data_IF_540862411615
#
_entry.id   IF_540862411615
#
_cell.length_a   1.000
_cell.length_b   1.000
_cell.length_c   1.000
_cell.angle_alpha   90.00
_cell.angle_beta   90.00
_cell.angle_gamma   90.00
#
_symmetry.space_group_name_H-M   'P 1'
#
loop_
_entity.id
_entity.type
_entity.pdbx_description
1 polymer ?
#
# COMPACT_ATOMS: atom_id res chain seq x y z
N UNK A 1 32.22 8.59 -48.21
CA UNK A 1 32.19 7.54 -47.95
C UNK A 1 32.84 7.23 -46.64
N UNK A 2 31.86 7.23 -45.33
CA UNK A 2 32.51 7.56 -44.30
C UNK A 2 32.38 6.28 -43.50
N UNK A 3 33.19 5.99 -42.80
CA UNK A 3 33.39 4.11 -41.56
C UNK A 3 33.04 4.62 -40.45
N UNK A 4 31.97 3.58 -40.19
CA UNK A 4 31.63 3.21 -38.86
C UNK A 4 32.45 2.33 -38.40
N UNK A 5 32.95 2.86 -36.78
CA UNK A 5 33.92 2.00 -35.98
C UNK A 5 32.42 0.92 -35.08
N UNK A 6 32.95 -0.52 -35.39
CA UNK A 6 32.26 -1.40 -34.70
C UNK A 6 31.76 -1.50 -33.05
N UNK A 7 30.72 -2.20 -33.40
CA UNK A 7 30.33 -2.46 -31.41
C UNK A 7 31.16 -2.77 -30.42
N UNK A 8 31.23 -2.55 -29.68
CA UNK A 8 31.87 -3.02 -28.23
C UNK A 8 31.62 -4.89 -27.66
N UNK A 9 32.90 -5.16 -27.65
CA UNK A 9 33.02 -6.75 -27.14
C UNK A 9 32.99 -6.12 -25.59
N UNK A 10 31.65 -7.09 -24.98
CA UNK A 10 31.46 -7.50 -23.92
C UNK A 10 32.88 -8.00 -23.13
N UNK A 11 33.38 -7.75 -21.78
CA UNK A 11 34.23 -8.13 -20.96
C UNK A 11 33.60 -9.82 -20.65
N UNK A 12 34.58 -11.16 -21.17
CA UNK A 12 33.65 -11.95 -20.45
C UNK A 12 35.02 -12.26 -19.27
N UNK A 13 34.45 -12.38 -18.23
CA UNK A 13 35.12 -12.62 -16.67
C UNK A 13 34.89 -13.92 -16.56
N UNK A 14 36.06 -14.69 -16.23
CA UNK A 14 36.27 -16.00 -16.20
C UNK A 14 36.44 -16.10 -14.61
N UNK A 15 35.33 -17.00 -14.23
CA UNK A 15 35.09 -17.55 -12.99
C UNK A 15 36.15 -18.58 -13.10
N UNK A 16 36.98 -18.50 -12.03
CA UNK A 16 37.95 -19.75 -11.88
C UNK A 16 37.34 -20.45 -11.16
N UNK A 17 37.50 -22.10 -11.22
CA UNK A 17 37.07 -23.13 -10.69
C UNK A 17 37.44 -23.26 -9.08
N UNK A 18 36.66 -23.37 -8.20
CA UNK A 18 37.27 -23.94 -6.81
C UNK A 18 38.12 -25.23 -6.69
N UNK A 19 39.41 -25.40 -6.48
CA UNK A 19 39.95 -26.41 -5.58
C UNK A 19 39.31 -27.60 -4.53
N UNK A 20 38.94 -28.22 -5.68
CA UNK A 20 38.62 -29.92 -4.58
C UNK A 20 39.99 -29.92 -3.56
N UNK A 21 38.89 -29.79 -2.33
CA UNK A 21 40.06 -30.88 -1.29
C UNK A 21 39.04 -32.26 -0.95
N UNK A 22 39.01 -33.01 -1.12
CA UNK A 22 38.46 -33.85 -0.87
C UNK A 22 38.14 -34.33 0.65
N UNK A 23 37.13 -34.81 1.54
CA UNK A 23 36.60 -35.47 2.19
C UNK A 23 35.56 -36.65 2.02
N UNK A 24 36.35 -37.88 1.75
CA UNK A 24 35.48 -39.30 1.33
C UNK A 24 34.70 -39.77 2.38
N UNK A 25 33.57 -39.72 3.14
CA UNK A 25 32.95 -40.46 3.47
C UNK A 25 32.11 -41.62 2.95
N UNK A 26 32.17 -42.70 2.40
CA UNK A 26 30.99 -43.23 2.26
C UNK A 26 30.08 -44.09 3.29
N UNK A 27 28.64 -43.67 3.63
CA UNK A 27 28.30 -44.77 4.39
C UNK A 27 26.67 -44.58 3.36
N UNK A 28 26.56 -45.80 2.80
CA UNK A 28 25.46 -46.33 2.14
C UNK A 28 24.11 -45.74 3.06
N UNK A 29 22.92 -45.68 2.65
CA UNK A 29 21.88 -45.69 3.72
C UNK A 29 20.84 -47.25 3.59
N UNK A 30 20.35 -47.48 4.24
CA UNK A 30 20.00 -49.41 3.96
C UNK A 30 18.54 -49.08 3.31
N UNK A 31 18.36 -50.06 2.66
CA UNK A 31 16.49 -50.32 2.20
C UNK A 31 15.67 -50.29 3.33
N UNK A 32 14.43 -49.54 2.67
CA UNK A 32 13.23 -50.09 3.68
C UNK A 32 12.77 -51.04 3.71
N UNK A 33 12.67 -51.44 5.41
CA UNK A 33 11.32 -52.47 5.44
C UNK A 33 9.92 -52.28 4.82
N UNK A 34 9.41 -52.99 3.84
CA UNK A 34 8.16 -53.47 3.46
C UNK A 34 7.65 -53.92 4.61
N UNK A 35 6.43 -53.58 5.30
CA UNK A 35 4.95 -54.30 6.11
C UNK A 35 4.00 -53.37 6.86
N UNK A 36 3.04 -52.98 6.53
CA UNK A 36 1.80 -53.89 6.19
C UNK A 36 1.08 -53.66 7.87
N UNK A 37 -0.05 -53.47 7.69
CA UNK A 37 -0.73 -53.62 8.85
C UNK A 37 -0.55 -52.94 10.12
N UNK A 38 -1.35 -51.33 10.96
CA UNK A 38 -2.67 -51.90 11.42
C UNK A 38 -3.35 -50.55 12.16
N UNK A 39 -4.20 -50.43 12.09
CA UNK A 39 -5.15 -49.57 12.37
C UNK A 39 -5.06 -49.29 14.00
N UNK A 40 -5.29 -48.33 14.16
CA UNK A 40 -5.70 -47.45 15.27
C UNK A 40 -5.07 -46.16 15.66
N UNK A 41 -6.26 -44.72 15.24
CA UNK A 41 -5.61 -43.82 15.97
C UNK A 41 -6.17 -43.90 17.52
N UNK A 42 -5.03 -43.40 18.38
CA UNK A 42 -5.38 -42.56 19.72
C UNK A 42 -6.30 -42.01 19.56
N UNK A 43 -6.83 -41.47 20.98
CA UNK A 43 -7.55 -40.22 21.32
C UNK A 43 -6.46 -39.28 21.41
N UNK A 44 -6.70 -38.04 21.30
CA UNK A 44 -5.95 -36.81 21.11
C UNK A 44 -6.24 -36.48 22.59
N UNK A 45 -4.82 -36.52 23.42
CA UNK A 45 -4.13 -35.41 24.46
C UNK A 45 -3.86 -34.12 24.29
N UNK A 46 -5.61 -33.35 24.88
CA UNK A 46 -4.21 -32.21 25.73
C UNK A 46 -4.46 -31.04 24.39
N UNK A 47 -5.40 -30.32 24.22
CA UNK A 47 -5.52 -29.06 24.11
C UNK A 47 -5.65 -28.11 25.35
N UNK A 48 -4.22 -27.29 25.43
CA UNK A 48 -4.17 -26.27 26.63
C UNK A 48 -5.64 -25.87 26.37
N UNK A 49 -5.58 -25.52 28.22
CA UNK A 49 -6.41 -24.72 28.51
C UNK A 49 -7.25 -23.46 27.67
N UNK A 50 -8.29 -22.88 26.78
CA UNK A 50 -8.66 -21.19 27.00
C UNK A 50 -8.89 -21.17 27.99
N UNK A 51 -8.66 -20.22 28.32
CA UNK A 51 -9.80 -19.55 29.92
C UNK A 51 -10.75 -19.45 29.30
N UNK A 52 -11.65 -20.23 30.16
CA UNK A 52 -12.88 -19.76 30.24
C UNK A 52 -13.81 -18.80 30.48
N UNK A 53 -14.10 -18.03 29.42
CA UNK A 53 -14.92 -16.67 28.95
C UNK A 53 -16.39 -16.80 29.60
N UNK A 54 -16.21 -16.77 30.93
CA UNK A 54 -18.00 -16.60 31.30
C UNK A 54 -17.99 -15.81 32.21
N UNK A 55 -16.97 -15.11 32.89
CA UNK A 55 -17.43 -14.48 33.96
C UNK A 55 -17.29 -13.12 34.32
N UNK A 56 -16.41 -12.19 33.10
CA UNK A 56 -16.42 -10.91 33.13
C UNK A 56 -17.47 -10.42 32.39
N UNK A 57 -18.12 -9.91 33.51
CA UNK A 57 -19.34 -8.85 32.81
C UNK A 57 -18.42 -7.26 32.87
N UNK A 58 -18.53 -7.07 31.31
CA UNK A 58 -17.94 -5.84 31.41
C UNK A 58 -18.35 -4.63 31.54
N UNK A 59 -18.03 -4.48 33.14
CA UNK A 59 -18.41 -2.82 33.76
C UNK A 59 -18.20 -1.75 32.64
N UNK A 60 -19.22 -1.75 31.94
CA UNK A 60 -19.11 -0.53 30.94
C UNK A 60 -18.67 0.80 31.04
N UNK A 61 -17.60 1.05 31.38
CA UNK A 61 -16.86 2.71 31.85
C UNK A 61 -17.16 3.49 30.39
N UNK A 62 -18.54 3.81 30.18
CA UNK A 62 -18.70 5.03 29.64
C UNK A 62 -18.34 6.32 29.37
N UNK A 63 -17.39 6.48 30.15
CA UNK A 63 -16.71 7.86 30.30
C UNK A 63 -16.29 8.12 29.02
N UNK A 64 -16.64 9.50 29.24
CA UNK A 64 -15.85 10.51 28.10
C UNK A 64 -14.81 10.84 28.40
N UNK A 65 -14.09 10.49 27.09
CA UNK A 65 -12.54 11.20 27.05
C UNK A 65 -11.92 12.31 26.16
N UNK A 66 -11.27 13.16 26.71
CA UNK A 66 -10.88 14.27 25.69
C UNK A 66 -9.28 13.56 24.85
N UNK A 67 -9.80 13.57 23.99
CA UNK A 67 -8.29 13.27 23.00
C UNK A 67 -8.17 14.59 22.18
N UNK A 68 -6.87 14.98 22.65
CA UNK A 68 -6.41 15.97 21.84
C UNK A 68 -5.40 15.57 20.83
N UNK A 69 -5.64 15.76 19.41
CA UNK A 69 -4.64 14.95 18.48
C UNK A 69 -3.74 16.59 18.17
N UNK A 70 -2.23 16.15 17.80
CA UNK A 70 -1.76 17.14 17.78
C UNK A 70 -0.85 16.95 16.34
N UNK A 71 -0.92 17.84 15.29
CA UNK A 71 0.09 17.36 14.21
C UNK A 71 1.62 18.48 14.99
N UNK A 72 2.65 17.92 14.96
CA UNK A 72 3.88 18.24 14.82
C UNK A 72 4.16 18.60 13.26
N UNK A 73 4.51 19.95 13.60
CA UNK A 73 5.53 20.50 12.20
C UNK A 73 6.17 20.05 12.03
N UNK A 74 6.78 19.74 10.52
CA UNK A 74 7.71 18.67 9.94
C UNK A 74 8.86 19.93 10.52
N UNK A 75 9.64 19.77 11.38
CA UNK A 75 11.06 20.37 11.57
C UNK A 75 11.74 21.09 10.19
N UNK A 76 12.03 21.79 9.61
CA UNK A 76 12.28 22.51 8.79
C UNK A 76 13.88 21.72 8.83
N UNK A 77 14.25 20.79 9.01
CA UNK A 77 15.69 20.34 9.02
C UNK A 77 15.78 18.61 8.62
N UNK A 78 16.81 18.57 7.47
CA UNK A 78 17.09 17.56 6.91
C UNK A 78 16.47 16.90 5.86
N UNK A 79 15.54 17.66 5.04
CA UNK A 79 15.26 17.15 3.81
C UNK A 79 16.22 18.08 2.86
N UNK A 80 17.46 17.16 2.38
CA UNK A 80 18.21 17.82 1.50
C UNK A 80 17.70 18.37 -0.12
N UNK A 81 17.19 18.94 0.12
CA UNK A 81 16.83 20.00 -1.30
C UNK A 81 16.96 21.47 -1.10
N UNK A 82 18.30 21.66 -1.87
CA UNK A 82 18.91 23.16 -1.85
C UNK A 82 17.58 23.73 -2.71
N UNK A 83 17.17 24.04 -2.51
CA UNK A 83 16.78 25.40 -3.14
C UNK A 83 16.72 26.84 -1.67
N UNK A 84 17.47 28.26 -2.46
CA UNK A 84 17.55 29.28 -1.87
C UNK A 84 16.17 29.80 -2.17
N UNK A 85 15.50 30.00 -1.06
CA UNK A 85 14.29 31.09 -0.84
C UNK A 85 13.70 31.68 0.57
N UNK A 86 13.65 32.65 0.74
CA UNK A 86 13.64 33.54 1.81
C UNK A 86 12.89 32.45 2.88
N UNK A 87 13.61 32.46 3.71
CA UNK A 87 12.93 31.65 5.22
C UNK A 87 12.00 33.09 6.17
N UNK A 88 10.84 32.92 5.43
CA UNK A 88 9.62 33.54 6.14
C UNK A 88 9.75 32.66 7.20
N UNK A 89 9.98 32.89 8.60
CA UNK A 89 9.46 32.03 9.99
C UNK A 89 7.73 32.14 9.55
N UNK A 90 7.20 31.39 9.18
CA UNK A 90 5.92 31.25 9.61
C UNK A 90 5.84 30.35 10.74
N UNK A 91 5.50 30.68 11.57
CA UNK A 91 4.79 30.50 12.86
C UNK A 91 3.33 29.56 12.38
N UNK A 92 3.75 28.66 11.69
CA UNK A 92 2.68 27.77 11.02
C UNK A 92 1.92 27.28 12.39
N UNK A 93 0.99 27.45 12.68
CA UNK A 93 0.48 26.95 14.30
C UNK A 93 -0.32 25.41 14.13
N UNK A 94 0.40 24.82 15.00
CA UNK A 94 0.39 23.58 15.48
C UNK A 94 -1.37 23.06 15.00
N UNK A 95 -1.51 22.79 14.12
CA UNK A 95 -3.35 22.16 13.93
C UNK A 95 -3.08 21.12 15.04
N UNK A 96 -4.12 21.66 15.37
CA UNK A 96 -5.01 20.72 17.10
C UNK A 96 -6.30 20.50 16.61
N UNK A 97 -6.45 19.38 17.00
CA UNK A 97 -8.01 19.03 17.02
C UNK A 97 -8.11 18.68 18.24
N UNK A 98 -9.81 18.74 18.96
CA UNK A 98 -10.04 18.22 20.37
C UNK A 98 -11.56 17.44 19.80
N UNK A 99 -11.60 16.12 20.13
CA UNK A 99 -12.51 14.55 20.29
C UNK A 99 -12.45 14.46 21.47
N UNK A 100 -14.16 14.04 21.42
CA UNK A 100 -14.58 13.78 22.85
C UNK A 100 -15.22 12.40 22.60
N UNK A 101 -14.58 11.50 22.85
CA UNK A 101 -14.90 10.07 22.56
C UNK A 101 -15.09 9.46 23.57
N UNK A 102 -16.00 8.15 23.62
CA UNK A 102 -15.99 6.89 24.48
C UNK A 102 -14.87 6.24 24.99
N UNK A 103 -14.56 5.83 26.09
CA UNK A 103 -13.66 4.96 26.79
C UNK A 103 -13.43 3.34 25.81
N UNK A 104 -15.10 3.46 25.63
CA UNK A 104 -15.43 1.82 25.46
C UNK A 104 -15.36 1.96 24.28
N UNK A 105 -15.39 2.46 22.62
CA UNK A 105 -15.04 2.70 21.61
C UNK A 105 -13.81 2.88 21.38
N UNK A 106 -12.67 3.54 21.70
CA UNK A 106 -11.56 3.59 22.02
C UNK A 106 -10.53 2.55 22.33
N UNK A 107 -11.27 1.87 23.25
CA UNK A 107 -10.27 0.74 24.04
C UNK A 107 -10.61 -0.28 23.25
N UNK A 108 -11.39 -0.47 22.29
CA UNK A 108 -12.51 -1.66 21.16
C UNK A 108 -11.22 -1.41 20.75
N UNK A 109 -11.08 -0.51 19.78
CA UNK A 109 -10.45 -0.49 18.49
C UNK A 109 -8.76 -0.16 18.27
N UNK A 110 -8.00 0.54 19.22
CA UNK A 110 -7.28 0.48 20.01
C UNK A 110 -6.06 0.16 21.30
N UNK A 111 -5.54 -0.63 21.21
CA UNK A 111 -4.80 -1.30 21.95
C UNK A 111 -3.60 -0.32 22.74
N UNK A 112 -3.33 1.01 21.96
CA UNK A 112 -2.42 1.64 22.39
C UNK A 112 -2.95 2.81 23.45
N UNK A 113 -4.24 3.14 23.01
CA UNK A 113 -5.31 4.26 23.20
C UNK A 113 -5.92 3.47 24.52
N UNK A 114 -6.36 2.30 24.27
CA UNK A 114 -6.93 1.48 25.88
C UNK A 114 -6.06 1.95 26.75
N UNK A 115 -4.64 1.57 26.98
CA UNK A 115 -3.61 1.77 28.06
C UNK A 115 -3.33 3.09 28.46
N UNK A 116 -3.85 4.24 27.51
CA UNK A 116 -3.42 5.41 27.83
C UNK A 116 -5.22 5.87 28.35
N UNK A 117 -5.70 5.55 27.98
CA UNK A 117 -7.14 6.00 28.33
C UNK A 117 -7.89 5.42 30.08
N UNK A 118 -6.70 4.50 30.18
CA UNK A 118 -7.61 3.68 31.78
C UNK A 118 -7.25 4.91 32.54
N UNK A 119 -5.67 5.55 32.97
CA UNK A 119 -5.75 6.38 33.91
C UNK A 119 -5.93 7.80 33.93
N UNK A 120 -6.56 8.50 32.77
CA UNK A 120 -6.64 9.62 32.11
C UNK A 120 -8.14 9.96 31.72
N UNK A 121 -8.53 11.28 31.70
CA UNK A 121 -9.45 11.87 31.49
C UNK A 121 -9.13 12.62 30.16
N UNK A 122 -8.02 13.24 30.13
CA UNK A 122 -7.11 13.76 28.85
C UNK A 122 -6.36 12.72 28.10
N UNK A 123 -6.12 12.57 26.94
CA UNK A 123 -5.26 11.86 26.03
C UNK A 123 -4.22 13.21 25.21
N UNK A 124 -3.32 13.06 24.49
CA UNK A 124 -2.45 13.60 23.74
C UNK A 124 -1.72 12.42 23.18
N UNK A 125 -2.72 12.56 21.37
CA UNK A 125 -1.93 12.23 20.65
C UNK A 125 -1.09 12.77 19.42
N UNK A 126 0.28 12.58 20.02
CA UNK A 126 1.23 13.21 18.78
C UNK A 126 1.25 12.43 17.52
N UNK A 127 1.00 13.11 16.32
CA UNK A 127 0.81 12.67 15.33
C UNK A 127 2.26 13.63 14.20
N UNK A 128 3.02 12.75 13.55
CA UNK A 128 3.84 13.18 12.64
C UNK A 128 3.79 14.17 11.81
N UNK A 129 3.63 15.33 10.89
CA UNK A 129 3.18 16.34 10.07
C UNK A 129 3.30 15.51 8.83
N UNK A 130 4.27 15.27 8.63
CA UNK A 130 5.02 14.98 7.41
C UNK A 130 4.81 13.59 6.65
N UNK A 131 3.57 12.95 7.67
CA UNK A 131 3.23 11.57 7.44
C UNK A 131 1.43 11.35 8.01
N UNK A 132 1.19 12.18 8.53
CA UNK A 132 -0.23 12.19 8.96
C UNK A 132 -1.24 13.40 8.79
N UNK A 133 -2.58 13.57 8.39
CA UNK A 133 -3.26 14.68 8.09
C UNK A 133 -4.47 14.36 9.09
N UNK A 134 -5.09 15.51 9.71
CA UNK A 134 -5.70 15.77 10.34
C UNK A 134 -7.19 14.30 10.50
N UNK A 135 -7.36 14.79 9.22
CA UNK A 135 -8.39 13.53 7.89
C UNK A 135 -7.80 12.33 8.19
N UNK A 136 -6.78 11.81 8.27
CA UNK A 136 -6.51 10.34 8.38
C UNK A 136 -7.18 9.71 10.12
N UNK A 137 -6.82 10.77 11.20
CA UNK A 137 -6.92 10.48 12.58
C UNK A 137 -8.54 10.68 12.43
N UNK A 138 -9.48 11.72 11.82
CA UNK A 138 -10.87 11.67 11.49
C UNK A 138 -11.50 10.35 10.40
N UNK A 139 -10.89 9.80 9.92
CA UNK A 139 -11.11 8.57 9.21
C UNK A 139 -11.51 7.45 10.21
N UNK A 140 -10.11 7.05 10.85
CA UNK A 140 -9.65 6.15 12.22
C UNK A 140 -11.07 6.22 13.44
N UNK A 141 -11.61 7.98 13.43
CA UNK A 141 -12.68 7.67 14.52
C UNK A 141 -14.06 6.86 13.58
N UNK A 142 -13.86 7.67 12.87
CA UNK A 142 -14.84 7.47 11.48
C UNK A 142 -15.38 5.89 11.98
N UNK A 143 -13.61 5.17 11.32
CA UNK A 143 -14.72 3.59 11.09
C UNK A 143 -14.32 3.11 12.58
N UNK A 144 -13.68 4.06 14.21
CA UNK A 144 -14.19 3.52 15.41
C UNK A 144 -15.61 3.57 15.67
N UNK A 145 -16.72 4.48 15.09
CA UNK A 145 -18.02 4.99 15.47
C UNK A 145 -18.52 3.76 14.31
N UNK A 146 -18.51 3.24 13.35
CA UNK A 146 -19.61 2.92 12.14
C UNK A 146 -18.64 1.14 11.73
N UNK A 147 -17.40 0.81 12.14
CA UNK A 147 -16.85 -0.24 11.43
C UNK A 147 -16.64 -0.34 10.33
N UNK A 148 -17.18 0.43 9.57
CA UNK A 148 -16.92 0.77 8.12
C UNK A 148 -15.56 1.75 7.67
N UNK A 149 -14.97 0.90 6.93
CA UNK A 149 -13.73 1.95 6.44
C UNK A 149 -13.94 2.66 5.06
N UNK A 150 -13.80 4.08 5.24
CA UNK A 150 -13.96 5.20 4.16
C UNK A 150 -12.49 6.15 4.79
N UNK A 151 -12.28 6.53 3.51
CA UNK A 151 -11.20 7.60 3.60
C UNK A 151 -12.27 9.19 3.06
N UNK A 152 -11.81 10.15 3.76
CA UNK A 152 -12.50 11.38 3.31
C UNK A 152 -11.70 11.77 2.19
N UNK A 153 -12.51 11.77 0.63
CA UNK A 153 -12.29 11.89 -0.84
C UNK A 153 -12.30 13.35 -1.08
N UNK A 154 -13.42 14.00 0.24
CA UNK A 154 -13.26 15.52 -0.03
C UNK A 154 -12.11 16.38 0.11
N UNK A 155 -10.96 15.62 1.07
CA UNK A 155 -10.31 16.06 1.51
C UNK A 155 -8.89 17.11 0.44
N UNK A 156 -8.53 18.08 0.90
CA UNK A 156 -7.72 19.02 -0.26
C UNK A 156 -6.71 18.11 -0.66
N UNK A 157 -6.47 17.76 0.22
CA UNK A 157 -4.94 16.80 -0.24
C UNK A 157 -5.31 15.08 -0.21
N UNK A 158 -6.67 15.06 -0.55
CA UNK A 158 -6.70 13.34 -1.21
C UNK A 158 -5.83 12.83 -2.38
N UNK A 159 -5.29 11.92 -1.80
CA UNK A 159 -4.77 11.23 -3.14
C UNK A 159 -5.10 9.54 -2.57
N UNK A 160 -5.05 8.86 -3.20
CA UNK A 160 -6.41 7.61 -3.12
C UNK A 160 -4.92 6.64 -2.70
N UNK A 161 -3.91 6.59 -3.33
CA UNK A 161 -2.79 5.63 -2.78
C UNK A 161 -1.99 6.01 -1.23
N UNK A 162 -2.13 7.40 -1.31
CA UNK A 162 -1.46 7.93 0.17
C UNK A 162 -2.41 7.96 1.59
N UNK A 163 -3.67 8.30 0.82
CA UNK A 163 -4.75 8.17 1.94
C UNK A 163 -4.66 7.22 2.72
N UNK A 164 -4.53 5.67 2.03
CA UNK A 164 -4.92 4.39 2.63
C UNK A 164 -3.37 3.90 3.02
N UNK A 165 -2.16 4.74 2.40
CA UNK A 165 -1.13 4.12 3.06
C UNK A 165 -0.95 5.00 4.63
N UNK A 166 -1.64 6.32 4.56
CA UNK A 166 -1.77 6.93 6.09
C UNK A 166 -2.60 6.26 6.78
N UNK A 167 -3.90 5.92 6.63
CA UNK A 167 -4.75 4.76 7.22
C UNK A 167 -3.76 3.73 7.94
N UNK A 168 -3.13 2.99 6.98
CA UNK A 168 -2.11 2.02 7.00
C UNK A 168 -1.04 2.10 8.73
N UNK A 169 -0.63 3.07 8.25
CA UNK A 169 0.97 3.68 8.99
C UNK A 169 -0.11 4.16 10.44
N UNK A 170 -1.53 4.61 10.65
CA UNK A 170 -2.14 5.23 11.44
C UNK A 170 -2.44 4.29 12.31
N UNK A 171 -3.33 3.06 11.64
CA UNK A 171 -3.43 1.53 12.17
C UNK A 171 -2.40 0.90 13.22
N UNK A 172 -1.30 0.74 12.84
CA UNK A 172 0.12 0.83 12.77
C UNK A 172 0.18 1.16 14.43
N UNK A 173 0.69 2.84 14.48
CA UNK A 173 1.06 3.60 15.65
C UNK A 173 0.44 3.60 16.43
N UNK A 174 -1.39 3.66 16.29
CA UNK A 174 -2.23 3.15 17.50
C UNK A 174 -2.51 1.90 18.19
N UNK A 175 -1.63 0.83 17.40
CA UNK A 175 -2.22 -0.50 17.45
C UNK A 175 -3.28 -1.03 17.32
N UNK A 176 -3.69 -0.78 16.10
CA UNK A 176 -5.16 -1.15 15.87
C UNK A 176 -5.00 -1.86 14.31
N UNK A 177 -5.23 -3.06 14.67
CA UNK A 177 -4.97 -4.46 13.67
C UNK A 177 -6.18 -4.37 12.58
N UNK A 178 -7.27 -4.37 13.62
CA UNK A 178 -8.47 -4.07 12.11
C UNK A 178 -8.53 -2.79 11.32
N UNK A 179 -7.77 -1.52 11.24
CA UNK A 179 -8.26 -0.46 10.62
C UNK A 179 -7.28 -0.84 9.74
N UNK A 180 -5.79 -1.12 10.50
CA UNK A 180 -4.89 -1.68 9.49
C UNK A 180 -4.89 -2.38 8.52
N UNK A 181 -5.71 -3.77 8.91
CA UNK A 181 -5.97 -4.60 7.40
C UNK A 181 -7.11 -3.64 6.75
N UNK A 182 -8.23 -3.17 6.98
CA UNK A 182 -9.38 -2.89 6.13
C UNK A 182 -8.34 -2.06 5.13
N UNK A 183 -7.33 -0.99 5.91
CA UNK A 183 -6.49 0.11 4.95
C UNK A 183 -5.97 -0.81 3.50
N UNK A 184 -5.53 -2.30 4.63
CA UNK A 184 -4.88 -2.62 3.16
C UNK A 184 -5.18 -3.72 2.34
N UNK A 185 -6.03 -3.84 2.64
CA UNK A 185 -7.42 -4.74 1.84
C UNK A 185 -8.01 -3.24 0.55
N UNK A 186 -8.06 -2.28 1.28
CA UNK A 186 -8.53 -1.18 0.28
C UNK A 186 -7.36 -0.91 -0.59
N UNK A 187 -6.18 -0.70 -0.11
CA UNK A 187 -5.17 -0.27 -0.71
C UNK A 187 -5.21 -1.38 -1.77
N UNK A 188 -4.81 -2.57 -1.40
CA UNK A 188 -4.81 -3.87 -2.91
C UNK A 188 -5.97 -3.88 -3.66
N UNK A 189 -7.12 -3.25 -3.26
CA UNK A 189 -8.25 -3.35 -4.48
C UNK A 189 -7.38 -1.91 -5.52
N UNK A 190 -6.83 -0.92 -5.26
CA UNK A 190 -6.52 0.30 -6.05
C UNK A 190 -5.44 -0.54 -6.52
N UNK A 191 -4.42 -1.53 -6.23
CA UNK A 191 -3.47 -2.30 -7.03
C UNK A 191 -3.54 -3.37 -7.69
N UNK A 192 -4.43 -4.23 -6.89
CA UNK A 192 -4.87 -5.49 -8.13
C UNK A 192 -5.27 -5.07 -9.52
N UNK A 193 -6.36 -4.21 -9.79
CA UNK A 193 -6.49 -3.75 -11.29
C UNK A 193 -5.02 -3.00 -11.55
N UNK A 194 -4.98 -3.36 -13.43
CA UNK A 194 -3.92 -3.35 -14.14
C UNK A 194 -4.47 -1.55 -14.09
N UNK A 195 -5.45 -0.90 -14.27
CA UNK A 195 -6.10 0.79 -13.82
C UNK A 195 -4.93 1.52 -13.58
N UNK A 196 -4.48 1.60 -12.49
CA UNK A 196 -4.55 2.48 -11.44
C UNK A 196 -2.26 1.97 -11.33
N UNK A 197 -2.24 3.06 -12.29
CA UNK A 197 -0.44 2.65 -12.88
C UNK A 197 0.13 3.72 -10.69
N UNK A 198 0.81 2.29 -10.20
CA UNK A 198 1.84 2.81 -9.47
C UNK A 198 2.88 3.48 -10.06
N UNK A 199 3.05 4.96 -9.15
CA UNK A 199 4.38 5.74 -9.66
C UNK A 199 5.73 5.51 -8.82
N UNK A 200 6.60 6.00 -9.58
CA UNK A 200 8.35 5.83 -8.70
C UNK A 200 7.87 6.70 -7.20
N UNK A 201 6.83 8.04 -7.13
CA UNK A 201 6.72 8.55 -5.86
C UNK A 201 5.95 7.67 -5.02
N UNK A 202 4.93 6.54 -5.15
CA UNK A 202 4.26 6.23 -4.44
C UNK A 202 4.82 5.27 -3.63
N UNK A 203 5.63 4.35 -4.27
CA UNK A 203 6.97 3.50 -3.83
C UNK A 203 7.92 4.20 -2.92
N UNK A 204 8.74 5.52 -3.58
CA UNK A 204 9.19 6.38 -2.42
C UNK A 204 8.62 6.11 -1.46
N UNK A 205 7.54 7.16 -1.37
CA UNK A 205 6.63 7.70 0.26
C UNK A 205 6.43 6.48 0.78
N UNK A 206 6.29 5.35 0.40
CA UNK A 206 6.27 4.08 1.14
C UNK A 206 7.78 3.74 2.10
N UNK A 207 8.71 3.82 1.01
CA UNK A 207 10.27 3.33 1.50
C UNK A 207 10.44 4.88 2.69
N UNK A 208 10.14 5.59 2.29
CA UNK A 208 10.19 6.84 3.26
C UNK A 208 9.83 7.15 4.18
N UNK A 209 8.71 6.32 4.82
CA UNK A 209 8.18 5.86 5.84
C UNK A 209 7.54 4.46 6.76
N UNK A 210 8.35 3.46 6.21
CA UNK A 210 8.67 2.73 6.73
C UNK A 210 9.68 1.76 6.26
N UNK A 211 10.15 0.95 7.92
CA UNK A 211 11.67 0.20 7.75
C UNK A 211 11.72 -1.09 6.42
N UNK A 212 12.76 -1.61 6.64
CA UNK A 212 12.79 -2.15 4.76
C UNK A 212 12.17 -3.30 5.29
N UNK A 213 11.46 -4.36 6.02
CA UNK A 213 11.35 -5.14 6.60
C UNK A 213 9.34 -5.19 6.10
N UNK A 214 9.25 -3.73 6.53
CA UNK A 214 7.88 -3.61 6.37
C UNK A 214 6.53 -4.18 4.76
N UNK A 215 5.35 -5.07 5.68
CA UNK A 215 5.01 -5.63 4.68
C UNK A 215 4.28 -4.85 3.51
N UNK A 216 4.13 -3.32 3.80
CA UNK A 216 3.39 -2.36 3.19
C UNK A 216 4.84 -2.47 1.78
N UNK A 217 6.02 -2.01 1.78
CA UNK A 217 6.98 -2.32 1.14
C UNK A 217 6.90 -4.01 0.52
N UNK A 218 6.73 -4.58 0.86
CA UNK A 218 6.59 -6.02 -0.12
C UNK A 218 5.62 -5.97 -0.64
N UNK A 219 4.32 -5.48 -0.34
CA UNK A 219 3.15 -5.10 -1.24
C UNK A 219 3.34 -4.52 -2.53
N UNK A 220 4.15 -3.34 -2.05
CA UNK A 220 3.97 -2.07 -3.34
C UNK A 220 5.29 -2.93 -4.31
N UNK A 221 6.48 -3.45 -3.92
CA UNK A 221 7.58 -3.78 -4.35
C UNK A 221 6.70 -5.27 -5.41
N UNK A 222 6.07 -5.80 -4.52
CA UNK A 222 5.26 -7.28 -5.11
C UNK A 222 4.25 -6.82 -6.62
N UNK A 223 3.48 -5.46 -6.23
CA UNK A 223 2.69 -5.08 -7.33
C UNK A 223 3.52 -4.41 -8.89
N UNK A 224 4.44 -4.05 -8.24
CA UNK A 224 4.85 -3.43 -9.60
C UNK A 224 5.63 -4.58 -9.87
N UNK A 225 6.55 -5.55 -9.81
CA UNK A 225 6.78 -6.72 -9.99
C UNK A 225 6.08 -7.18 -10.53
N UNK A 226 4.84 -7.63 -10.84
CA UNK A 226 3.76 -8.14 -11.50
C UNK A 226 3.45 -7.73 -12.55
N UNK A 227 3.66 -6.10 -12.28
CA UNK A 227 2.77 -5.57 -13.77
C UNK A 227 4.20 -5.44 -14.66
N UNK A 228 5.26 -5.41 -14.44
CA UNK A 228 6.48 -4.91 -15.48
C UNK A 228 6.87 -6.04 -16.51
N UNK A 229 7.16 -5.86 -17.14
CA UNK A 229 7.79 -7.57 -18.25
C UNK A 229 9.45 -7.73 -17.89
N UNK A 230 9.98 -8.91 -17.82
CA UNK A 230 10.85 -9.22 -17.30
C UNK A 230 12.23 -7.89 -17.95
N UNK A 231 12.13 -7.49 -19.02
CA UNK A 231 12.95 -6.75 -19.56
C UNK A 231 12.80 -5.59 -18.89
N UNK A 232 11.67 -4.56 -18.46
CA UNK A 232 11.74 -4.08 -17.29
C UNK A 232 12.89 -3.91 -16.62
N UNK A 233 12.28 -5.23 -15.26
CA UNK A 233 13.05 -5.26 -14.52
C UNK A 233 14.35 -5.29 -14.83
N UNK A 234 15.01 -6.40 -15.81
CA UNK A 234 16.09 -6.22 -16.30
C UNK A 234 16.92 -5.15 -16.78
N UNK A 235 16.09 -3.47 -16.95
CA UNK A 235 16.93 -2.60 -17.83
C UNK A 235 16.49 -1.60 -16.85
N UNK A 236 15.84 -1.55 -15.79
CA UNK A 236 15.84 -0.44 -14.57
C UNK A 236 17.08 0.36 -14.53
N UNK A 237 18.04 -0.30 -13.89
CA UNK A 237 19.11 0.45 -13.77
C UNK A 237 20.00 0.99 -15.18
N UNK A 238 19.42 0.70 -16.68
CA UNK A 238 20.47 1.09 -17.41
C UNK A 238 20.06 2.12 -18.10
N UNK A 239 18.92 2.29 -18.39
CA UNK A 239 18.22 3.45 -19.52
C UNK A 239 17.21 4.47 -18.52
N UNK A 240 17.83 5.89 -18.74
CA UNK A 240 16.42 6.60 -18.38
C UNK A 240 15.40 7.03 -19.18
N UNK A 241 15.82 6.53 -20.43
CA UNK A 241 14.88 6.71 -21.88
C UNK A 241 14.01 5.60 -22.17
N UNK A 242 13.54 4.56 -21.59
CA UNK A 242 12.40 3.65 -21.11
C UNK A 242 11.64 4.02 -19.91
N UNK A 243 11.82 5.27 -19.61
CA UNK A 243 10.36 5.11 -18.84
C UNK A 243 9.30 5.16 -19.65
N UNK A 244 8.68 3.93 -19.40
CA UNK A 244 7.74 2.99 -19.52
C UNK A 244 6.96 4.28 -20.42
N UNK A 245 6.09 3.82 -21.89
CA UNK A 245 5.69 4.53 -22.95
C UNK A 245 4.36 4.62 -21.64
N UNK A 246 4.25 6.66 -21.89
CA UNK A 246 2.76 6.62 -21.16
C UNK A 246 1.72 6.48 -22.21
N UNK A 247 1.34 4.90 -22.00
CA UNK A 247 0.79 3.63 -22.46
C UNK A 247 -1.11 3.96 -22.18
N UNK A 248 -1.46 5.02 -23.39
CA UNK A 248 -2.81 4.93 -22.80
C UNK A 248 -3.15 5.84 -21.90
N UNK A 249 -2.54 6.74 -21.21
CA UNK A 249 -3.57 7.75 -20.19
C UNK A 249 -4.46 8.59 -21.54
N UNK A 250 -5.56 8.52 -21.38
CA UNK A 250 -6.22 9.25 -22.37
C UNK A 250 -5.79 10.85 -22.20
N UNK A 251 -5.95 11.28 -23.36
CA UNK A 251 -5.54 12.54 -23.68
C UNK A 251 -5.79 13.81 -22.55
N UNK A 252 -7.06 13.33 -21.78
CA UNK A 252 -6.91 15.21 -20.83
C UNK A 252 -6.54 14.77 -19.71
N UNK A 253 -5.30 13.47 -19.38
CA UNK A 253 -5.05 13.91 -17.93
C UNK A 253 -3.50 14.30 -18.50
N UNK A 254 -2.52 14.27 -19.22
CA UNK A 254 -1.40 14.59 -19.77
C UNK A 254 -1.16 16.23 -19.66
N UNK A 255 -2.00 17.15 -18.95
CA UNK A 255 -1.01 18.49 -19.07
C UNK A 255 -1.85 19.43 -17.60
N UNK A 256 -1.22 18.48 -16.57
CA UNK A 256 -1.63 19.26 -15.59
C UNK A 256 -0.78 18.75 -14.29
N UNK A 257 0.04 17.78 -14.47
CA UNK A 257 1.25 17.47 -13.68
C UNK A 257 2.54 17.77 -14.16
N UNK A 258 2.98 18.66 -13.41
CA UNK A 258 4.67 18.70 -13.74
C UNK A 258 5.97 17.75 -13.78
N UNK A 259 6.50 17.44 -14.32
CA UNK A 259 7.31 16.15 -14.83
C UNK A 259 7.25 15.40 -13.49
N UNK A 260 7.41 13.86 -13.53
CA UNK A 260 8.10 13.28 -12.18
C UNK A 260 9.45 13.39 -11.63
N UNK A 261 9.32 14.32 -10.24
CA UNK A 261 10.86 14.84 -9.93
C UNK A 261 11.66 13.35 -9.84
N UNK A 262 10.65 12.06 -9.49
CA UNK A 262 11.21 10.87 -8.90
C UNK A 262 11.23 9.87 -9.75
N UNK A 263 12.10 9.34 -10.65
CA UNK A 263 12.47 7.84 -11.79
C UNK A 263 12.65 6.71 -10.68
N UNK A 264 12.25 5.80 -11.58
CA UNK A 264 12.75 4.08 -11.15
C UNK A 264 13.81 4.16 -10.83
N UNK A 265 14.13 4.34 -11.80
CA UNK A 265 16.28 4.19 -11.91
C UNK A 265 16.36 4.96 -10.49
N UNK A 266 16.20 6.17 -10.31
CA UNK A 266 16.57 7.10 -9.18
C UNK A 266 16.07 6.17 -7.89
N UNK A 267 14.60 5.40 -8.02
CA UNK A 267 14.38 5.02 -6.84
C UNK A 267 14.81 3.52 -6.27
N UNK A 268 15.36 2.95 -7.71
CA UNK A 268 15.84 1.73 -7.72
C UNK A 268 17.68 1.73 -7.51
N UNK A 269 18.24 2.75 -7.08
CA UNK A 269 19.34 3.57 -6.80
C UNK A 269 19.57 3.87 -5.51
N UNK A 270 18.52 4.36 -4.75
CA UNK A 270 18.15 4.86 -3.43
C UNK A 270 17.60 3.82 -2.43
N UNK A 271 16.68 2.70 -2.98
CA UNK A 271 16.36 1.47 -1.89
C UNK A 271 16.90 0.06 -2.39
N UNK A 272 18.06 -0.10 -1.57
CA UNK A 272 18.56 -1.27 -1.77
C UNK A 272 17.17 -2.64 -1.68
N UNK A 273 16.66 -2.64 -1.06
CA UNK A 273 15.79 -3.71 -0.64
C UNK A 273 14.68 -3.90 -1.96
N UNK A 274 14.17 -2.66 -2.28
CA UNK A 274 13.77 -2.35 -3.56
C UNK A 274 14.34 -2.98 -5.07
N UNK A 275 15.56 -2.78 -4.91
CA UNK A 275 16.28 -3.33 -6.08
C UNK A 275 16.35 -5.04 -6.31
N UNK A 276 16.74 -5.68 -4.58
CA UNK A 276 17.25 -6.64 -4.26
C UNK A 276 16.33 -7.46 -4.77
N UNK A 277 14.89 -7.04 -4.48
CA UNK A 277 13.34 -7.69 -4.62
C UNK A 277 13.24 -8.01 -6.14
N UNK A 278 13.46 -6.62 -6.73
CA UNK A 278 13.11 -6.12 -8.22
C UNK A 278 13.96 -7.25 -9.29
N UNK A 279 15.53 -7.48 -9.05
CA UNK A 279 16.33 -8.40 -9.58
C UNK A 279 16.14 -9.93 -8.87
N UNK A 280 15.56 -10.50 -7.92
CA UNK A 280 14.89 -11.35 -7.51
C UNK A 280 14.18 -11.69 -8.57
N UNK A 281 12.80 -11.00 -8.94
CA UNK A 281 11.77 -11.35 -10.16
C UNK A 281 12.35 -11.78 -11.75
N UNK A 282 13.68 -11.06 -12.32
CA UNK A 282 14.18 -11.10 -13.26
C UNK A 282 13.93 -13.07 -13.79
N UNK A 283 14.29 -13.88 -13.20
CA UNK A 283 13.98 -15.59 -13.39
C UNK A 283 12.48 -15.85 -13.86
N UNK A 284 11.48 -14.64 -13.54
CA UNK A 284 10.21 -15.37 -13.81
C UNK A 284 9.52 -14.17 -15.39
N UNK A 285 8.98 -15.27 -15.75
CA UNK A 285 8.25 -15.42 -17.45
C UNK A 285 7.32 -14.12 -17.15
N UNK A 286 7.01 -13.22 -18.24
CA UNK A 286 6.26 -12.08 -18.59
C UNK A 286 4.92 -12.91 -18.06
N UNK A 287 4.17 -14.06 -18.53
CA UNK A 287 2.88 -15.13 -18.80
C UNK A 287 2.56 -15.35 -17.10
N UNK A 288 3.85 -15.05 -16.37
CA UNK A 288 3.58 -15.43 -14.50
C UNK A 288 3.77 -14.41 -14.11
N UNK A 289 4.40 -12.99 -14.04
CA UNK A 289 4.37 -12.22 -13.22
C UNK A 289 3.46 -11.21 -12.22
N UNK A 290 1.96 -11.55 -12.65
CA UNK A 290 0.81 -11.67 -12.43
C UNK A 290 0.84 -12.26 -10.92
N UNK A 291 1.43 -13.47 -11.07
CA UNK A 291 0.99 -14.27 -9.73
C UNK A 291 2.18 -13.88 -8.67
N UNK A 292 3.37 -12.46 -9.07
CA UNK A 292 4.86 -12.09 -8.61
C UNK A 292 3.42 -11.11 -6.82
N UNK A 293 1.87 -10.47 -7.58
CA UNK A 293 1.05 -10.00 -6.59
C UNK A 293 0.24 -10.55 -5.76
N UNK A 294 0.62 -11.21 -4.78
CA UNK A 294 0.13 -12.55 -3.74
C UNK A 294 -1.25 -12.35 -3.19
N UNK A 295 -2.04 -12.90 -2.60
CA UNK A 295 -3.50 -12.80 -1.91
C UNK A 295 -3.54 -11.59 -0.90
N UNK A 296 -4.44 -11.02 -0.99
CA UNK A 296 -4.14 -9.48 0.56
C UNK A 296 -3.97 -10.77 1.45
N UNK A 297 -4.53 -11.35 2.00
CA UNK A 297 -4.70 -12.10 3.06
C UNK A 297 -3.01 -12.88 3.54
N UNK A 298 -2.24 -12.69 2.29
CA UNK A 298 -0.93 -13.28 3.04
C UNK A 298 0.26 -11.65 3.25
N UNK A 299 -0.54 -10.34 2.78
CA UNK A 299 0.23 -9.28 3.78
C UNK A 299 -0.66 -9.12 4.57
N UNK A 300 -1.73 -9.27 4.59
CA UNK A 300 -2.25 -9.05 6.35
C UNK A 300 -2.18 -10.20 7.34
N UNK A 301 -1.50 -10.84 6.91
CA UNK A 301 -1.00 -11.90 8.25
C UNK A 301 0.31 -11.99 8.05
N UNK A 302 1.01 -10.97 7.49
CA UNK A 302 2.73 -11.36 7.39
C UNK A 302 3.14 -11.99 6.77
N UNK A 303 2.66 -13.29 5.94
CA UNK A 303 3.52 -14.41 5.50
C UNK A 303 4.48 -13.38 4.10
N UNK A 304 3.96 -12.64 3.86
CA UNK A 304 4.96 -12.16 2.42
C UNK A 304 5.50 -11.54 2.72
N UNK A 305 6.39 -11.05 4.19
CA UNK A 305 7.20 -10.73 4.46
C UNK A 305 8.70 -11.76 4.48
N UNK A 306 8.26 -12.86 4.95
CA UNK A 306 9.22 -13.99 5.18
C UNK A 306 9.75 -14.51 4.15
N UNK A 307 9.38 -14.30 2.81
CA UNK A 307 9.57 -15.30 1.67
C UNK A 307 9.80 -14.74 0.11
N UNK A 308 10.88 -14.28 0.29
CA UNK A 308 11.32 -12.82 -0.51
C UNK A 308 12.17 -13.31 -1.56
N UNK A 309 12.84 -14.24 -1.16
CA UNK A 309 13.31 -15.26 -2.46
C UNK A 309 12.63 -16.78 -2.87
N UNK A 310 12.40 -17.51 -1.89
CA UNK A 310 11.70 -18.70 -1.65
C UNK A 310 10.60 -18.83 -2.53
N UNK A 311 9.10 -17.46 -2.50
CA UNK A 311 8.17 -17.40 -2.97
C UNK A 311 8.59 -17.03 -4.45
N UNK A 312 9.56 -16.12 -5.28
CA UNK A 312 10.10 -16.48 -6.31
C UNK A 312 10.44 -17.82 -7.11
N UNK A 313 11.38 -18.61 -6.31
CA UNK A 313 11.54 -20.10 -6.60
C UNK A 313 9.94 -21.11 -6.48
N UNK A 314 9.31 -20.56 -5.37
CA UNK A 314 7.90 -21.08 -5.52
C UNK A 314 6.90 -20.95 -6.73
N UNK A 315 7.11 -19.66 -7.14
CA UNK A 315 6.15 -19.07 -8.41
C UNK A 315 7.45 -20.11 -10.35
N UNK A 316 8.47 -20.08 -10.15
CA UNK A 316 9.45 -20.32 -10.68
C UNK A 316 9.17 -22.08 -10.54
N UNK A 317 9.21 -22.71 -10.23
CA UNK A 317 9.10 -24.11 -9.83
C UNK A 317 7.85 -24.51 -10.12
N UNK A 318 6.92 -24.27 -9.52
CA UNK A 318 5.17 -24.25 -9.60
C UNK A 318 5.10 -24.14 -11.24
N UNK A 319 5.55 -23.23 -11.96
CA UNK A 319 5.60 -23.59 -13.63
C UNK A 319 5.93 -25.28 -14.36
N UNK A 320 7.03 -25.37 -13.90
CA UNK A 320 8.03 -26.42 -14.48
C UNK A 320 7.42 -28.03 -14.40
N UNK A 321 6.46 -27.83 -13.22
CA UNK A 321 5.25 -29.15 -12.56
C UNK A 321 3.75 -29.02 -13.41
N UNK A 322 3.68 -28.10 -14.56
CA UNK A 322 2.66 -27.89 -15.45
C UNK A 322 1.25 -27.34 -15.25
N UNK A 323 1.05 -26.38 -15.34
CA UNK A 323 -0.28 -25.62 -15.59
C UNK A 323 -1.26 -26.59 -16.54
N UNK A 324 -0.95 -27.85 -16.59
CA UNK A 324 -2.20 -28.95 -17.09
C UNK A 324 -3.29 -29.02 -16.58
N UNK A 325 -3.61 -28.71 -15.66
CA UNK A 325 -4.82 -29.04 -14.97
C UNK A 325 -5.64 -27.71 -14.42
N UNK A 326 -5.12 -26.91 -13.51
CA UNK A 326 -5.35 -25.69 -12.44
C UNK A 326 -5.81 -24.74 -13.50
N UNK A 327 -7.39 -24.48 -13.49
CA UNK A 327 -8.05 -23.46 -14.14
C UNK A 327 -7.34 -22.33 -13.67
N UNK A 328 -7.39 -21.12 -14.75
CA UNK A 328 -6.40 -20.06 -14.34
C UNK A 328 -7.80 -19.67 -12.98
N UNK A 329 -7.47 -19.07 -12.00
CA UNK A 329 -8.22 -18.23 -11.12
C UNK A 329 -8.88 -17.16 -12.24
N UNK A 330 -10.43 -17.59 -12.33
CA UNK A 330 -11.01 -16.27 -13.63
C UNK A 330 -11.20 -15.72 -12.95
N UNK A 331 -10.75 -14.41 -13.51
CA UNK A 331 -10.71 -13.13 -12.23
C UNK A 331 -12.31 -12.89 -12.05
N UNK A 332 -12.12 -13.07 -10.68
CA UNK A 332 -13.28 -12.54 -9.57
C UNK A 332 -14.28 -11.60 -10.61
N UNK A 333 -15.63 -11.74 -10.65
CA UNK A 333 -16.18 -10.74 -11.17
C UNK A 333 -16.92 -10.19 -10.19
N UNK A 334 -16.16 -8.80 -10.00
CA UNK A 334 -16.32 -8.22 -9.32
C UNK A 334 -17.56 -7.74 -9.36
N UNK A 335 -19.03 -7.41 -8.26
CA UNK A 335 -19.84 -6.99 -8.38
C UNK A 335 -19.96 -5.97 -8.87
N UNK A 336 -20.73 -5.69 -10.55
CA UNK A 336 -20.96 -4.41 -11.07
C UNK A 336 -21.41 -3.49 -9.65
N UNK A 337 -20.71 -2.79 -9.19
CA UNK A 337 -21.46 -1.57 -7.92
C UNK A 337 -22.65 -1.19 -8.71
N UNK A 338 -24.27 -2.12 -8.10
CA UNK A 338 -25.33 -1.44 -9.24
C UNK A 338 -25.09 0.28 -8.42
N UNK A 339 -25.32 1.20 -9.51
CA UNK A 339 -25.60 2.48 -9.15
C UNK A 339 -26.85 2.42 -9.21
N UNK A 340 -27.44 2.05 -8.19
CA UNK A 340 -28.72 2.35 -8.11
C UNK A 340 -29.63 3.90 -8.66
N UNK A 341 -29.26 4.04 -10.22
CA UNK A 341 -30.02 5.17 -10.30
C UNK A 341 -31.35 5.54 -10.16
N UNK A 342 -31.67 5.86 -8.89
CA UNK A 342 -32.97 6.29 -8.72
C UNK A 342 -33.36 7.41 -9.90
N UNK A 343 -33.71 7.04 -11.64
CA UNK A 343 -33.55 7.52 -12.26
C UNK A 343 -35.46 8.19 -12.42
N UNK A 344 -35.83 9.23 -11.10
CA UNK A 344 -37.19 9.45 -11.36
C UNK A 344 -37.13 10.09 -12.94
N UNK A 345 -38.47 9.39 -13.41
CA UNK A 345 -38.49 9.46 -14.93
C UNK A 345 -39.30 10.87 -14.40
N UNK A 346 -38.72 11.92 -15.22
CA UNK A 346 -39.58 13.27 -15.05
C UNK A 346 -40.06 13.31 -16.21
N UNK A 347 -41.48 13.57 -16.60
CA UNK A 347 -42.06 13.52 -17.72
C UNK A 347 -42.45 14.89 -18.24
N UNK A 348 -42.14 15.14 -20.14
CA UNK A 348 -41.86 16.05 -20.76
C UNK A 348 -43.35 16.55 -21.09
N UNK A 349 -44.00 17.16 -20.28
CA UNK A 349 -45.31 18.13 -21.04
C UNK A 349 -46.05 19.02 -19.95
N UNK A 350 -45.35 20.10 -20.66
CA UNK A 350 -46.47 21.39 -20.57
C UNK A 350 -45.86 22.66 -19.99
N UNK A 351 -46.60 23.64 -20.56
CA UNK A 351 -46.82 24.76 -19.94
C UNK A 351 -45.33 26.34 -19.69
N UNK A 352 -44.90 26.67 -21.48
CA UNK A 352 -45.84 28.59 -21.12
C UNK A 352 -45.73 29.25 -20.07
N UNK A 353 -44.68 30.40 -20.91
CA UNK A 353 -45.18 31.73 -20.46
C UNK A 353 -44.25 32.26 -19.35
N UNK A 354 -43.43 33.52 -19.58
CA UNK A 354 -43.45 34.62 -19.28
C UNK A 354 -42.04 35.21 -19.51
N UNK A 355 -41.99 36.30 -20.65
CA UNK A 355 -40.80 37.07 -20.85
C UNK A 355 -41.06 38.23 -19.91
N UNK A 356 -39.93 38.12 -19.54
CA UNK A 356 -40.17 39.64 -18.80
C UNK A 356 -38.42 40.31 -19.65
N UNK A 357 -38.55 41.21 -19.94
CA UNK A 357 -37.91 42.25 -20.13
C UNK A 357 -37.26 42.85 -19.33
N UNK A 358 -35.68 42.68 -18.91
CA UNK A 358 -35.39 43.78 -17.83
C UNK A 358 -34.53 44.62 -18.98
N UNK A 359 -34.71 46.03 -19.09
CA UNK A 359 -34.24 47.12 -19.57
C UNK A 359 -32.27 47.22 -19.05
N UNK A 360 -31.50 47.80 -20.36
CA UNK A 360 -30.60 48.17 -20.31
C UNK A 360 -30.97 49.25 -19.87
N UNK A 361 -30.53 50.56 -18.98
CA UNK A 361 -30.21 51.77 -19.48
C UNK A 361 -29.56 52.35 -18.22
N UNK A 362 -28.18 52.62 -18.40
CA UNK A 362 -27.49 54.17 -18.00
C UNK A 362 -27.34 54.09 -16.59
N UNK A 363 -26.07 54.04 -16.68
CA UNK A 363 -25.16 55.93 -15.98
C UNK A 363 -23.90 55.46 -15.24
N UNK A 364 -22.69 55.41 -16.39
CA UNK A 364 -21.62 56.94 -16.06
C UNK A 364 -21.35 57.44 -14.73
N UNK A 365 -19.92 57.01 -14.77
CA UNK A 365 -18.99 58.42 -14.25
C UNK A 365 -19.23 58.94 -13.19
N UNK A 366 -18.30 59.03 -11.71
CA UNK A 366 -18.37 59.87 -10.58
C UNK A 366 -16.90 59.65 -9.94
N UNK A 367 -15.46 60.00 -10.23
CA UNK A 367 -14.63 60.74 -9.91
C UNK A 367 -14.77 61.77 -8.21
N UNK A 368 -13.65 61.12 -7.17
CA UNK A 368 -13.58 62.02 -6.51
C UNK A 368 -12.40 61.54 -5.71
#
# INVERSE_FOLDING_TARGET
MSGFPPPYRFFQTAIAPPDDDGCSIAASPPSPPSDRDLDVHPLDPGLPNTPSSADQTPVANNSIVKVVVRIKPDLPGTSGSRRNTQAVLSTSPTTQRTLFLQKSIISRHSARLRVTCEPASKIHVDLDGGTFSLAAFQNFVDFSHSNIYSVNKSASDYHVIYSHVQAWLLGAKLAAPTYQAAALRELYTWIEPAHSPIRAEDVDFVCSKTPEDCILRALFFDAVAARWTQLNAITIGANPVYNFPRETAPEPYAQLDPPPTLTWKGLYSKHRDFRKRTVGTVKVRDSQRARLLRPVEDYITGKARLQGEDFVNEVVVGSWFGDRGLARPRPMPYGRRRESGSGSREDPRRGRSAERQVDEEYMTMGDA
#
